data_IF_416542612645
#
_entry.id   IF_416542612645
#
_cell.length_a   1.000
_cell.length_b   1.000
_cell.length_c   1.000
_cell.angle_alpha   90.00
_cell.angle_beta   90.00
_cell.angle_gamma   90.00
#
_symmetry.space_group_name_H-M   'P 1'
#
loop_
_entity.id
_entity.type
_entity.pdbx_description
1 polymer ?
#
# COMPACT_ATOMS: atom_id res chain seq x y z
N UNK A 1 14.08 -14.12 -8.68
CA UNK A 1 12.85 -13.17 -8.32
C UNK A 1 11.88 -13.57 -9.02
N UNK A 2 10.69 -13.36 -8.19
CA UNK A 2 8.81 -13.48 -8.70
C UNK A 2 8.65 -11.77 -8.74
N UNK A 3 7.70 -11.12 -9.67
CA UNK A 3 7.18 -10.33 -9.45
C UNK A 3 5.56 -10.46 -9.29
N UNK A 4 5.01 -9.48 -8.43
CA UNK A 4 3.26 -9.48 -8.59
C UNK A 4 2.78 -8.14 -9.37
N UNK A 5 1.58 -8.13 -10.18
CA UNK A 5 0.99 -6.66 -10.32
C UNK A 5 0.74 -6.02 -9.36
N UNK A 6 0.99 -4.79 -9.67
CA UNK A 6 -0.25 -4.28 -8.39
C UNK A 6 -1.33 -3.61 -9.27
N UNK A 7 -2.93 -4.34 -9.17
CA UNK A 7 -4.06 -3.45 -9.66
C UNK A 7 -4.35 -1.76 -8.99
N UNK A 8 -4.96 -1.49 -9.61
CA UNK A 8 -5.78 -0.04 -9.14
C UNK A 8 -6.49 0.02 -8.05
N UNK A 9 -7.11 -1.44 -7.30
CA UNK A 9 -7.77 -1.78 -6.35
C UNK A 9 -7.39 -2.45 -5.42
N UNK A 10 -6.08 -2.88 -6.10
CA UNK A 10 -5.58 -3.76 -4.72
C UNK A 10 -5.28 -3.15 -3.40
N UNK A 11 -5.70 -4.26 -2.68
CA UNK A 11 -5.50 -4.15 -0.91
C UNK A 11 -4.19 -4.37 -0.73
N UNK A 12 -3.22 -4.06 0.56
CA UNK A 12 -1.98 -4.93 0.74
C UNK A 12 -2.27 -6.25 1.84
N UNK A 13 -3.96 -6.63 1.70
CA UNK A 13 -4.33 -7.97 1.92
C UNK A 13 -4.23 -8.95 0.57
N UNK A 14 -4.46 -8.13 -0.50
CA UNK A 14 -4.52 -8.52 -1.58
C UNK A 14 -3.44 -9.19 -2.08
N UNK A 15 -2.31 -8.27 -1.86
CA UNK A 15 -1.00 -8.38 -2.33
C UNK A 15 -0.38 -9.51 -1.68
N UNK A 16 -0.60 -9.43 -0.32
CA UNK A 16 -0.03 -10.45 0.65
C UNK A 16 -0.52 -12.16 0.04
N UNK A 17 -1.48 -11.97 0.12
CA UNK A 17 -1.97 -13.14 -0.38
C UNK A 17 -0.98 -13.75 -1.33
N UNK A 18 -1.41 -13.12 -2.38
CA UNK A 18 -0.80 -13.22 -3.72
C UNK A 18 1.14 -13.05 -3.72
N UNK A 19 1.25 -12.66 -2.73
CA UNK A 19 3.25 -12.61 -2.62
C UNK A 19 3.24 -13.58 -1.89
N UNK A 20 2.35 -14.23 -0.66
CA UNK A 20 2.66 -15.28 -0.41
C UNK A 20 2.58 -16.66 -0.97
N UNK A 21 1.61 -16.65 -2.08
CA UNK A 21 1.83 -17.90 -2.73
C UNK A 21 2.82 -18.49 -3.78
N UNK A 22 3.88 -17.00 -4.14
CA UNK A 22 4.96 -17.47 -4.30
C UNK A 22 6.50 -18.07 -3.64
N UNK A 23 6.33 -17.75 -2.25
CA UNK A 23 7.19 -18.05 -1.52
C UNK A 23 7.80 -19.51 -1.44
N UNK A 24 7.15 -20.46 -2.00
CA UNK A 24 7.04 -22.20 -1.49
C UNK A 24 8.20 -22.34 -3.09
N UNK A 25 7.09 -21.81 -4.40
CA UNK A 25 8.12 -21.97 -5.36
C UNK A 25 9.16 -21.61 -5.80
N UNK A 26 9.44 -19.75 -5.10
CA UNK A 26 10.45 -19.38 -5.57
C UNK A 26 12.17 -19.96 -4.27
N UNK A 27 11.13 -20.43 -3.26
CA UNK A 27 12.62 -20.87 -2.07
C UNK A 27 13.05 -22.09 -2.62
N UNK A 28 11.77 -23.40 -3.51
CA UNK A 28 12.78 -24.57 -3.34
C UNK A 28 13.02 -24.23 -5.03
N UNK A 29 12.77 -23.56 -5.99
CA UNK A 29 13.94 -23.40 -6.89
C UNK A 29 15.52 -22.72 -6.61
N UNK A 30 15.05 -21.95 -5.86
CA UNK A 30 16.52 -21.32 -5.49
C UNK A 30 17.40 -22.12 -4.88
N UNK A 31 16.83 -23.28 -3.68
CA UNK A 31 17.40 -24.35 -2.85
C UNK A 31 18.04 -25.15 -3.94
N UNK A 32 17.25 -25.44 -5.08
CA UNK A 32 17.82 -26.52 -6.41
C UNK A 32 18.89 -25.87 -7.05
N UNK A 33 18.95 -24.65 -7.20
CA UNK A 33 19.98 -24.24 -7.93
C UNK A 33 21.14 -24.36 -7.09
N UNK A 34 21.40 -23.98 -5.51
CA UNK A 34 22.86 -24.03 -4.29
C UNK A 34 22.67 -25.35 -4.98
N UNK A 35 21.83 -26.35 -4.66
CA UNK A 35 22.05 -28.11 -4.84
C UNK A 35 22.96 -28.26 -5.44
N UNK A 36 22.77 -27.78 -7.00
CA UNK A 36 22.95 -27.93 -8.11
C UNK A 36 25.01 -27.60 -8.33
N UNK A 37 25.08 -26.72 -7.36
CA UNK A 37 26.61 -26.34 -7.47
C UNK A 37 26.36 -25.16 -8.07
N UNK A 38 25.33 -24.31 -8.26
CA UNK A 38 25.55 -23.16 -9.32
C UNK A 38 26.34 -21.87 -7.88
N UNK A 39 27.04 -21.21 -8.79
CA UNK A 39 27.62 -20.01 -8.14
C UNK A 39 27.85 -18.46 -8.72
N UNK A 40 27.46 -18.42 -9.73
CA UNK A 40 26.92 -17.41 -9.98
C UNK A 40 25.32 -16.74 -10.01
N UNK A 41 25.63 -15.51 -9.17
CA UNK A 41 24.18 -15.27 -8.85
C UNK A 41 24.31 -13.35 -9.84
N UNK A 42 23.10 -12.91 -9.20
CA UNK A 42 22.97 -11.22 -9.92
C UNK A 42 23.19 -10.43 -8.13
N UNK A 43 24.23 -9.81 -8.85
CA UNK A 43 24.82 -8.57 -7.64
C UNK A 43 23.48 -7.70 -7.76
N UNK A 44 23.04 -7.22 -6.46
CA UNK A 44 22.62 -6.00 -6.24
C UNK A 44 23.47 -4.44 -6.47
N UNK A 45 22.30 -3.90 -7.53
CA UNK A 45 23.35 -2.39 -7.91
C UNK A 45 22.40 -1.47 -6.66
N UNK A 46 23.68 -1.38 -5.91
CA UNK A 46 23.32 -0.29 -5.00
C UNK A 46 23.06 0.83 -4.93
N UNK A 47 23.16 1.42 -6.46
CA UNK A 47 22.44 2.56 -6.69
C UNK A 47 20.54 2.62 -6.72
N UNK A 48 20.40 1.76 -6.60
CA UNK A 48 19.20 1.58 -6.86
C UNK A 48 18.15 0.96 -5.97
N UNK A 49 18.89 1.15 -4.64
CA UNK A 49 18.06 0.08 -3.14
C UNK A 49 17.82 1.42 -2.81
N UNK A 50 16.40 1.19 -2.04
CA UNK A 50 15.74 2.17 -1.67
C UNK A 50 15.29 1.73 0.30
N UNK A 51 15.24 2.34 0.98
CA UNK A 51 14.95 1.53 2.52
C UNK A 51 13.39 2.32 2.79
N UNK A 52 12.53 1.87 3.70
CA UNK A 52 11.43 2.08 4.52
C UNK A 52 11.42 1.45 5.61
N UNK A 53 10.99 1.85 6.51
CA UNK A 53 11.34 1.98 7.92
C UNK A 53 10.00 1.22 8.46
N UNK A 54 10.07 1.35 9.70
CA UNK A 54 8.93 0.36 10.16
C UNK A 54 7.44 1.84 10.54
N UNK A 55 6.44 1.44 10.04
CA UNK A 55 5.29 2.72 10.30
C UNK A 55 4.47 2.57 11.59
N UNK A 56 4.59 3.65 11.99
CA UNK A 56 4.02 3.91 13.36
C UNK A 56 2.98 4.47 13.09
N UNK A 57 1.58 4.81 14.00
CA UNK A 57 0.39 5.44 14.07
C UNK A 57 0.38 6.76 13.27
N UNK A 58 1.30 7.63 13.63
CA UNK A 58 1.39 8.45 12.75
C UNK A 58 0.96 8.70 11.02
N UNK A 59 1.67 7.55 10.75
CA UNK A 59 2.32 7.92 9.54
C UNK A 59 1.24 6.72 8.57
N UNK A 60 -0.17 6.66 9.50
CA UNK A 60 -1.30 6.38 9.14
C UNK A 60 -2.92 7.43 9.39
N UNK A 61 -2.38 8.25 9.16
CA UNK A 61 -3.17 9.23 10.20
C UNK A 61 -3.24 10.25 8.24
N UNK A 62 -4.55 10.33 8.55
CA UNK A 62 -4.82 11.25 6.89
C UNK A 62 -4.50 12.85 7.12
N UNK A 63 -3.72 13.14 6.40
CA UNK A 63 -2.98 14.65 6.00
C UNK A 63 -4.04 14.96 4.61
N UNK A 64 -5.21 15.86 4.92
CA UNK A 64 -5.86 16.19 3.85
C UNK A 64 -5.53 17.37 2.99
N UNK A 65 -4.10 17.39 3.15
CA UNK A 65 -3.35 18.38 2.49
C UNK A 65 -2.41 17.24 1.74
N UNK A 66 -2.72 16.34 1.23
CA UNK A 66 -2.06 15.53 0.30
C UNK A 66 -3.01 15.33 -1.05
N UNK A 67 -2.97 14.60 -2.55
CA UNK A 67 -3.32 14.66 -3.28
C UNK A 67 -4.38 13.64 -3.65
N UNK A 68 -5.76 13.61 -3.76
CA UNK A 68 -7.13 12.61 -3.29
C UNK A 68 -6.28 11.53 -3.63
N UNK A 69 -5.74 11.45 -5.01
CA UNK A 69 -4.95 9.73 -5.68
C UNK A 69 -3.85 9.35 -4.20
N UNK A 70 -3.16 9.60 -3.59
CA UNK A 70 -2.34 9.26 -2.34
C UNK A 70 -2.96 9.18 -0.91
N UNK A 71 -3.95 10.13 -0.76
CA UNK A 71 -4.86 9.60 -0.01
C UNK A 71 -5.70 8.21 0.14
N UNK A 72 -5.69 7.86 -0.94
CA UNK A 72 -6.95 6.81 -2.10
C UNK A 72 -5.84 5.21 -1.74
N UNK A 73 -4.43 5.84 -2.05
CA UNK A 73 -3.44 4.33 -2.01
C UNK A 73 -3.51 4.58 -0.37
N UNK A 74 -3.02 5.09 0.35
CA UNK A 74 -2.75 5.54 1.62
C UNK A 74 -3.77 4.61 1.94
N UNK A 75 -5.37 4.66 1.67
CA UNK A 75 -6.55 4.09 2.50
C UNK A 75 -6.26 2.43 2.29
N UNK A 76 -6.16 2.07 0.64
CA UNK A 76 -5.76 0.44 0.31
C UNK A 76 -4.67 -0.21 1.07
N UNK A 77 -3.46 1.17 1.26
CA UNK A 77 -2.44 0.40 2.38
C UNK A 77 -2.33 -0.21 3.29
N UNK A 78 -3.91 0.47 3.53
CA UNK A 78 -3.87 0.69 5.15
C UNK A 78 -5.31 -0.75 5.28
N UNK A 79 -5.15 -1.71 4.76
CA UNK A 79 -6.32 -2.77 4.98
C UNK A 79 -6.47 -3.68 5.94
N UNK A 80 -7.21 -4.02 6.78
CA UNK A 80 -7.63 -4.93 7.49
C UNK A 80 -7.03 -6.49 6.89
N UNK A 81 -6.05 -7.21 7.89
CA UNK A 81 -5.92 -6.84 9.46
C UNK A 81 -5.24 -5.80 9.73
N UNK A 82 -4.73 -5.21 9.06
CA UNK A 82 -3.65 -3.70 9.28
C UNK A 82 -4.26 -2.65 10.07
N UNK A 83 -4.21 -1.91 10.91
CA UNK A 83 -4.76 -0.50 11.17
C UNK A 83 -5.37 -0.04 9.92
N UNK A 84 -6.64 0.42 10.14
CA UNK A 84 -6.81 1.04 8.66
C UNK A 84 -6.55 2.90 9.12
N UNK A 85 -6.29 3.22 7.61
CA UNK A 85 -5.88 4.80 7.87
C UNK A 85 -7.13 5.70 8.70
N UNK A 86 -6.40 6.73 9.49
CA UNK A 86 -7.66 7.36 10.36
C UNK A 86 -7.63 8.75 9.91
N UNK A 87 -8.77 9.97 10.38
CA UNK A 87 -8.86 11.05 10.60
C UNK A 87 -9.53 11.75 12.03
N UNK A 88 -9.80 12.42 12.40
CA UNK A 88 -10.16 13.29 13.22
C UNK A 88 -12.16 14.22 12.96
N UNK A 89 -13.22 13.79 13.26
CA UNK A 89 -14.23 14.73 12.86
C UNK A 89 -14.42 14.78 14.95
N UNK A 90 -14.84 15.92 14.88
CA UNK A 90 -15.24 16.92 16.22
C UNK A 90 -14.40 16.15 17.87
N UNK A 91 -13.45 15.73 17.47
CA UNK A 91 -12.72 15.22 18.44
C UNK A 91 -12.82 13.44 18.81
N UNK A 92 -13.40 12.90 17.72
CA UNK A 92 -13.70 11.22 17.45
C UNK A 92 -13.01 10.92 16.56
N UNK A 93 -12.15 9.71 16.85
CA UNK A 93 -11.17 9.03 16.01
C UNK A 93 -12.21 8.60 14.69
N UNK A 94 -12.05 8.41 13.62
CA UNK A 94 -13.11 8.20 12.38
C UNK A 94 -11.78 7.18 11.64
N UNK A 95 -11.87 5.72 11.39
CA UNK A 95 -10.96 4.71 10.56
C UNK A 95 -11.98 5.10 9.01
N UNK A 96 -10.99 5.11 8.08
CA UNK A 96 -11.49 5.15 6.77
C UNK A 96 -11.08 4.18 6.29
N UNK A 97 -12.33 2.86 6.01
CA UNK A 97 -11.76 1.69 5.06
C UNK A 97 -11.75 1.51 3.75
N UNK A 98 -11.92 2.56 3.27
CA UNK A 98 -12.23 2.46 1.75
C UNK A 98 -12.87 3.96 1.46
N UNK A 99 -12.15 4.29 0.09
CA UNK A 99 -11.90 5.80 -0.70
C UNK A 99 -11.97 5.09 -2.37
N UNK A 100 -12.71 5.95 -2.73
CA UNK A 100 -12.78 6.40 -4.16
C UNK A 100 -12.19 7.98 -4.44
N UNK A 101 -11.51 8.31 -5.66
CA UNK A 101 -11.24 9.67 -5.91
C UNK A 101 -12.34 10.17 -6.83
N UNK A 102 -12.60 11.19 -6.11
CA UNK A 102 -13.47 11.63 -6.84
C UNK A 102 -13.68 12.17 -8.49
N UNK A 103 -14.50 11.75 -9.70
CA UNK A 103 -14.65 12.46 -10.73
C UNK A 103 -14.40 13.75 -10.95
N UNK A 104 -14.91 14.72 -10.19
CA UNK A 104 -14.85 15.77 -10.27
C UNK A 104 -13.58 16.60 -9.20
N UNK A 105 -13.30 17.60 -10.00
CA UNK A 105 -12.03 18.44 -9.23
C UNK A 105 -13.13 20.07 -8.67
N UNK A 106 -12.81 19.91 -6.99
CA UNK A 106 -13.81 20.61 -6.18
C UNK A 106 -12.31 21.63 -6.01
N UNK A 107 -13.41 23.04 -5.77
CA UNK A 107 -12.04 23.97 -4.93
C UNK A 107 -12.74 24.21 -3.77
N UNK A 108 -11.80 24.27 -2.48
CA UNK A 108 -12.11 24.36 -1.61
C UNK A 108 -11.25 24.62 -0.39
N UNK A 109 -11.21 24.27 1.01
CA UNK A 109 -10.48 24.30 2.19
C UNK A 109 -10.33 22.63 2.36
N UNK A 110 -9.04 22.16 2.07
CA UNK A 110 -8.64 20.87 1.98
C UNK A 110 -9.43 20.41 3.69
N UNK A 111 -9.82 18.74 4.02
CA UNK A 111 -10.08 18.16 4.93
C UNK A 111 -11.78 18.62 5.26
N UNK A 112 -12.25 19.92 4.17
CA UNK A 112 -13.71 20.40 4.42
C UNK A 112 -14.83 19.31 3.96
N UNK A 113 -15.73 18.45 5.03
CA UNK A 113 -16.90 17.88 4.39
C UNK A 113 -17.56 18.79 3.14
N UNK A 114 -17.98 18.56 1.97
CA UNK A 114 -18.46 19.27 1.06
C UNK A 114 -19.72 18.45 0.60
N UNK A 115 -19.60 18.12 -0.08
CA UNK A 115 -20.86 17.62 -0.69
C UNK A 115 -20.81 15.45 -0.93
N UNK A 116 -22.39 15.12 -1.34
CA UNK A 116 -22.08 13.93 -1.50
C UNK A 116 -21.98 13.92 -3.29
N UNK A 117 -21.09 13.05 -3.99
CA UNK A 117 -21.28 13.11 -5.10
C UNK A 117 -22.25 12.22 -5.46
N UNK A 118 -23.06 12.19 -6.70
CA UNK A 118 -23.90 11.58 -7.15
C UNK A 118 -25.50 12.03 -6.42
N UNK A 119 -25.57 12.57 -5.25
CA UNK A 119 -27.13 13.14 -4.56
C UNK A 119 -27.74 14.57 -5.19
#
# INVERSE_FOLDING_TARGET
>A
QRSVAVGPTDTTTDLFHRTVDLIAPVTTEALGLIASGQTEFTRQDRSKASFFHKRAEEDIRIDWTWPAQDLERLIRAQSAPYPSAFTFHKGQRLEVVSAVVSEGRYGGTPGRIFYREGE
#
